data_IF_514891526028
#
_entry.id   IF_514891526028
#
_cell.length_a   1.000
_cell.length_b   1.000
_cell.length_c   1.000
_cell.angle_alpha   90.00
_cell.angle_beta   90.00
_cell.angle_gamma   90.00
#
_symmetry.space_group_name_H-M   'P 1'
#
loop_
_entity.id
_entity.type
_entity.pdbx_description
1 polymer ?
#
# COMPACT_ATOMS: atom_id res chain seq x y z
N UNK A 1 15.49 -15.65 -35.00
CA UNK A 1 15.17 -15.19 -36.54
C UNK A 1 13.41 -15.21 -36.68
N UNK A 2 12.71 -14.25 -36.47
CA UNK A 2 11.23 -14.26 -36.76
C UNK A 2 10.96 -14.05 -38.48
N UNK A 3 10.30 -15.22 -38.89
CA UNK A 3 9.66 -14.99 -40.03
C UNK A 3 8.37 -14.18 -39.83
N UNK A 4 8.33 -13.11 -40.29
CA UNK A 4 7.32 -12.11 -40.66
C UNK A 4 7.07 -12.56 -42.02
N UNK A 5 6.07 -13.36 -42.72
CA UNK A 5 5.37 -13.31 -44.03
C UNK A 5 4.32 -12.64 -44.20
N UNK A 6 4.69 -11.76 -44.93
CA UNK A 6 3.24 -11.21 -45.58
C UNK A 6 2.24 -11.51 -46.10
N UNK A 7 1.24 -12.21 -46.38
CA UNK A 7 0.63 -12.16 -47.14
C UNK A 7 -0.80 -11.35 -47.54
N UNK A 8 -0.20 -10.58 -48.56
CA UNK A 8 -0.98 -9.30 -48.97
C UNK A 8 -2.15 -9.99 -49.55
N UNK A 9 -3.68 -9.92 -49.31
CA UNK A 9 -4.34 -10.78 -49.68
C UNK A 9 -5.74 -9.67 -49.47
N UNK A 10 -6.21 -8.78 -50.08
CA UNK A 10 -7.72 -7.93 -50.08
C UNK A 10 -7.98 -8.30 -49.34
N UNK A 11 -8.43 -7.73 -47.86
CA UNK A 11 -9.64 -6.94 -46.91
C UNK A 11 -9.28 -6.92 -45.88
N UNK A 12 -8.51 -5.61 -45.53
CA UNK A 12 -8.31 -5.10 -44.31
C UNK A 12 -9.55 -5.48 -43.58
N UNK A 13 -9.64 -6.66 -42.40
CA UNK A 13 -10.70 -7.00 -41.38
C UNK A 13 -11.16 -5.13 -40.90
N UNK A 14 -12.46 -5.12 -41.22
CA UNK A 14 -12.88 -3.40 -40.45
C UNK A 14 -12.53 -3.95 -38.88
N UNK A 15 -11.41 -2.52 -37.98
CA UNK A 15 -11.64 -2.82 -36.74
C UNK A 15 -12.55 -3.82 -35.85
N UNK A 16 -14.39 -3.72 -36.37
CA UNK A 16 -15.07 -4.09 -36.24
C UNK A 16 -15.22 -5.58 -36.20
N UNK A 17 -14.73 -6.17 -37.16
CA UNK A 17 -14.46 -7.44 -37.74
C UNK A 17 -13.68 -8.29 -36.83
N UNK A 18 -12.90 -7.49 -36.32
CA UNK A 18 -11.72 -8.21 -35.10
C UNK A 18 -12.35 -8.68 -33.68
N UNK A 19 -13.42 -7.76 -33.44
CA UNK A 19 -14.32 -7.62 -32.10
C UNK A 19 -15.55 -8.80 -32.35
N UNK A 20 -15.48 -9.76 -33.74
CA UNK A 20 -16.80 -10.86 -34.26
C UNK A 20 -16.05 -11.91 -34.22
N UNK A 21 -16.77 -12.82 -32.84
CA UNK A 21 -16.29 -14.36 -33.13
C UNK A 21 -17.85 -15.28 -33.09
N UNK A 22 -17.42 -16.08 -34.71
CA UNK A 22 -18.78 -16.75 -34.85
C UNK A 22 -19.65 -15.86 -35.04
N UNK A 23 -19.78 -15.13 -35.49
CA UNK A 23 -21.12 -14.02 -35.94
C UNK A 23 -21.36 -12.88 -34.65
N UNK A 24 -21.03 -13.29 -33.17
CA UNK A 24 -21.34 -12.42 -32.32
C UNK A 24 -20.43 -11.35 -32.25
N UNK A 25 -20.75 -10.09 -31.92
CA UNK A 25 -20.33 -8.82 -31.68
C UNK A 25 -19.77 -8.55 -30.44
N UNK A 26 -18.51 -8.51 -29.82
CA UNK A 26 -18.01 -8.52 -28.41
C UNK A 26 -17.51 -7.12 -28.04
N UNK A 27 -17.59 -6.55 -26.69
CA UNK A 27 -17.57 -5.03 -26.24
C UNK A 27 -15.88 -4.91 -26.30
N UNK A 28 -15.13 -5.82 -25.75
CA UNK A 28 -14.14 -5.79 -25.58
C UNK A 28 -12.96 -6.41 -26.64
N UNK A 29 -12.02 -6.40 -26.69
CA UNK A 29 -10.85 -7.39 -27.83
C UNK A 29 -10.50 -8.30 -26.77
N UNK A 30 -10.13 -8.37 -25.49
CA UNK A 30 -10.40 -9.57 -24.80
C UNK A 30 -11.13 -10.85 -24.37
N UNK A 31 -12.66 -9.66 -24.30
CA UNK A 31 -13.87 -10.40 -24.64
C UNK A 31 -13.57 -11.84 -26.05
N UNK A 32 -13.49 -11.29 -27.01
CA UNK A 32 -12.77 -11.83 -27.97
C UNK A 32 -11.91 -12.47 -28.33
N UNK A 33 -10.60 -12.78 -27.80
CA UNK A 33 -9.98 -13.10 -27.35
C UNK A 33 -10.08 -14.30 -26.50
N UNK A 34 -10.61 -13.90 -25.20
CA UNK A 34 -11.51 -15.39 -24.83
C UNK A 34 -13.02 -16.06 -25.73
N UNK A 35 -13.24 -15.41 -26.19
CA UNK A 35 -14.16 -16.20 -27.42
C UNK A 35 -13.98 -17.18 -28.55
N UNK A 36 -12.49 -16.76 -28.95
CA UNK A 36 -11.83 -17.25 -30.03
C UNK A 36 -10.80 -18.54 -29.10
N UNK A 37 -10.91 -19.04 -27.92
CA UNK A 37 -9.85 -19.73 -26.94
C UNK A 37 -8.35 -19.05 -27.06
N UNK A 38 -7.97 -17.70 -27.42
CA UNK A 38 -6.25 -17.22 -27.07
C UNK A 38 -5.91 -17.64 -25.53
N UNK A 39 -7.55 -16.80 -24.61
CA UNK A 39 -6.88 -16.75 -23.50
C UNK A 39 -7.31 -18.35 -22.62
N UNK A 40 -6.24 -18.50 -21.79
CA UNK A 40 -5.99 -19.72 -21.28
C UNK A 40 -7.44 -19.63 -19.69
N UNK A 41 -8.23 -21.04 -19.59
CA UNK A 41 -9.42 -20.69 -18.06
C UNK A 41 -8.23 -20.83 -17.23
N UNK A 42 -8.97 -19.58 -16.17
CA UNK A 42 -7.61 -19.25 -14.92
C UNK A 42 -8.01 -20.62 -14.06
N UNK A 43 -8.86 -21.38 -14.27
CA UNK A 43 -9.51 -22.40 -13.55
C UNK A 43 -8.41 -22.89 -12.84
N UNK A 44 -7.18 -23.30 -13.11
CA UNK A 44 -5.86 -23.84 -12.65
C UNK A 44 -5.54 -23.10 -11.42
N UNK A 45 -5.75 -21.56 -11.18
CA UNK A 45 -5.18 -20.95 -10.37
C UNK A 45 -6.54 -20.86 -9.43
N UNK A 46 -7.70 -20.14 -9.93
CA UNK A 46 -9.06 -20.43 -9.13
C UNK A 46 -9.09 -21.71 -7.68
N UNK A 47 -8.32 -22.80 -8.65
CA UNK A 47 -8.00 -24.46 -8.13
C UNK A 47 -6.89 -24.31 -7.06
N UNK A 48 -5.80 -23.58 -7.41
CA UNK A 48 -5.12 -23.43 -6.92
C UNK A 48 -5.00 -22.42 -4.81
N UNK A 49 -5.77 -21.44 -5.69
CA UNK A 49 -6.30 -20.14 -4.70
C UNK A 49 -7.07 -20.95 -3.60
N UNK A 50 -7.97 -21.91 -4.06
CA UNK A 50 -8.61 -22.24 -3.12
C UNK A 50 -8.15 -23.59 -2.32
N UNK A 51 -7.14 -24.25 -2.92
CA UNK A 51 -6.57 -25.33 -1.89
C UNK A 51 -5.50 -24.59 -0.86
N UNK A 52 -4.88 -23.78 -1.48
CA UNK A 52 -4.28 -22.53 -0.66
C UNK A 52 -5.54 -22.37 0.76
N UNK A 53 -6.29 -21.83 0.60
CA UNK A 53 -7.18 -21.27 1.38
C UNK A 53 -7.40 -21.93 2.69
N UNK A 54 -7.38 -23.54 2.48
CA UNK A 54 -7.57 -24.24 3.73
C UNK A 54 -6.14 -24.37 4.74
N UNK A 55 -4.69 -23.43 4.51
CA UNK A 55 -3.81 -24.43 5.32
C UNK A 55 -3.27 -22.81 5.24
N UNK A 56 -3.52 -21.60 4.37
CA UNK A 56 -2.82 -20.35 4.41
C UNK A 56 -3.67 -19.45 5.15
N UNK A 57 -2.84 -18.61 5.66
CA UNK A 57 -3.67 -17.00 6.52
C UNK A 57 -3.65 -16.03 5.05
N UNK A 58 -5.00 -15.10 5.40
CA UNK A 58 -5.73 -14.27 4.58
C UNK A 58 -4.31 -13.44 4.05
N UNK A 59 -3.04 -12.85 5.09
CA UNK A 59 -2.33 -12.32 4.54
C UNK A 59 -1.33 -12.93 3.46
N UNK A 60 -0.85 -14.38 3.81
CA UNK A 60 -0.89 -15.55 2.44
C UNK A 60 -0.89 -15.67 0.77
N UNK A 61 -2.57 -16.00 1.43
CA UNK A 61 -3.21 -15.84 0.49
C UNK A 61 -3.19 -14.43 -0.44
N UNK A 62 -3.36 -12.92 0.11
CA UNK A 62 -3.38 -11.71 -0.27
C UNK A 62 -1.95 -11.94 -1.51
N UNK A 63 -0.68 -12.37 -0.61
CA UNK A 63 0.35 -12.58 -1.77
C UNK A 63 0.29 -13.09 -2.98
N UNK A 64 -0.25 -14.68 -2.91
CA UNK A 64 -0.12 -15.34 -3.90
C UNK A 64 -1.08 -14.70 -4.87
N UNK A 65 -2.09 -14.05 -4.24
CA UNK A 65 -3.14 -13.35 -5.32
C UNK A 65 -2.27 -11.98 -6.18
N UNK A 66 -1.28 -11.39 -5.03
CA UNK A 66 -1.03 -10.09 -5.85
C UNK A 66 0.63 -10.93 -6.93
N UNK A 67 0.56 -12.22 -6.75
CA UNK A 67 1.50 -12.73 -7.81
C UNK A 67 0.95 -12.71 -9.09
N UNK A 68 0.01 -13.68 -9.07
CA UNK A 68 -0.87 -13.92 -10.01
C UNK A 68 -1.21 -12.90 -10.65
N UNK A 69 -1.43 -11.91 -10.04
CA UNK A 69 -2.01 -10.20 -11.01
C UNK A 69 -0.61 -9.99 -11.87
N UNK A 70 0.72 -9.84 -10.99
CA UNK A 70 2.12 -8.93 -11.62
C UNK A 70 2.44 -10.46 -12.81
N UNK A 71 1.93 -11.69 -12.67
CA UNK A 71 2.34 -12.29 -13.32
C UNK A 71 1.47 -12.36 -14.38
N UNK A 72 0.55 -11.53 -14.53
CA UNK A 72 -0.58 -11.51 -15.40
C UNK A 72 -1.01 -13.14 -15.97
N UNK A 73 -1.34 -13.36 -14.88
CA UNK A 73 -1.86 -15.40 -15.19
C UNK A 73 -3.21 -15.29 -15.01
N UNK A 74 -3.75 -14.16 -14.71
CA UNK A 74 -5.40 -14.03 -14.49
C UNK A 74 -6.41 -13.69 -15.57
N UNK A 75 -6.84 -14.13 -16.36
CA UNK A 75 -7.76 -13.41 -17.55
C UNK A 75 -8.90 -12.58 -17.11
N UNK A 76 -9.78 -12.85 -15.63
CA UNK A 76 -10.33 -12.41 -15.16
C UNK A 76 -10.30 -12.14 -13.50
N UNK A 77 -9.21 -11.05 -13.44
CA UNK A 77 -8.82 -11.43 -11.96
C UNK A 77 -10.17 -10.65 -10.96
N UNK A 78 -11.24 -10.30 -11.35
CA UNK A 78 -12.63 -9.58 -11.36
C UNK A 78 -13.39 -10.68 -10.74
N UNK A 79 -13.44 -11.38 -11.33
CA UNK A 79 -14.39 -12.93 -10.52
C UNK A 79 -13.93 -13.41 -9.94
N UNK A 80 -12.37 -13.66 -10.02
CA UNK A 80 -11.66 -14.52 -9.04
C UNK A 80 -11.12 -13.90 -7.46
N UNK A 81 -11.36 -12.51 -7.73
CA UNK A 81 -11.67 -11.67 -6.62
C UNK A 81 -12.69 -11.63 -5.83
N UNK A 82 -14.17 -11.88 -6.69
CA UNK A 82 -15.25 -11.61 -6.09
C UNK A 82 -15.55 -13.07 -5.48
N UNK A 83 -15.30 -13.82 -5.65
CA UNK A 83 -15.34 -15.43 -5.35
C UNK A 83 -14.34 -15.56 -4.09
N UNK A 84 -13.28 -15.29 -4.03
CA UNK A 84 -12.39 -15.38 -2.88
C UNK A 84 -11.97 -14.42 -1.96
N UNK A 85 -12.86 -12.98 -1.82
CA UNK A 85 -12.42 -12.44 -1.09
C UNK A 85 -12.47 -12.65 0.39
N UNK A 86 -13.69 -13.08 0.90
CA UNK A 86 -13.42 -13.81 2.12
C UNK A 86 -12.93 -14.27 2.50
N UNK A 87 -11.91 -15.40 1.92
CA UNK A 87 -10.85 -15.79 2.52
C UNK A 87 -9.59 -14.78 2.55
N UNK A 88 -9.63 -14.16 2.10
CA UNK A 88 -8.41 -12.72 1.57
C UNK A 88 -8.52 -11.78 2.17
N UNK A 89 -9.95 -11.76 3.03
CA UNK A 89 -9.98 -11.01 4.50
C UNK A 89 -10.27 -11.44 5.52
N UNK A 90 -10.15 -12.48 6.07
CA UNK A 90 -10.66 -13.32 6.98
C UNK A 90 -9.79 -12.34 8.31
N UNK A 91 -8.56 -11.93 8.26
CA UNK A 91 -8.01 -11.37 9.44
C UNK A 91 -8.13 -9.75 9.61
N UNK A 92 -8.99 -8.88 8.35
CA UNK A 92 -9.13 -7.46 8.49
C UNK A 92 -9.89 -6.82 9.63
N UNK A 93 -10.94 -7.75 10.07
CA UNK A 93 -11.80 -7.09 11.24
C UNK A 93 -10.66 -7.01 12.53
N UNK A 94 -10.22 -8.25 12.77
CA UNK A 94 -9.50 -8.02 13.99
C UNK A 94 -7.95 -7.62 13.60
N UNK A 95 -7.63 -7.08 12.14
CA UNK A 95 -6.19 -6.21 12.25
C UNK A 95 -7.40 -4.90 12.45
N UNK A 96 -8.25 -4.67 12.43
CA UNK A 96 -8.76 -2.81 12.19
C UNK A 96 -8.86 -2.54 13.58
N UNK A 97 -9.71 -3.81 14.78
CA UNK A 97 -9.98 -3.99 16.05
C UNK A 97 -8.57 -3.46 16.98
N UNK A 98 -7.69 -4.53 16.46
CA UNK A 98 -6.12 -4.25 16.80
C UNK A 98 -5.48 -2.82 16.83
N UNK A 99 -5.95 -2.05 15.48
CA UNK A 99 -5.23 -0.70 14.98
C UNK A 99 -6.44 0.24 15.80
N UNK A 100 -7.11 -0.15 16.14
CA UNK A 100 -8.12 1.24 16.26
C UNK A 100 -8.35 1.22 17.99
N UNK A 101 -7.46 -0.03 18.76
CA UNK A 101 -7.71 -0.58 20.13
C UNK A 101 -9.12 -0.20 20.89
N UNK A 102 -10.32 -1.13 19.31
CA UNK A 102 -11.50 -0.85 19.51
C UNK A 102 -12.47 -2.31 19.78
N UNK A 103 -12.11 -2.80 20.89
CA UNK A 103 -12.60 -4.56 20.63
C UNK A 103 -13.65 -4.93 20.29
N UNK A 104 -14.87 -3.91 20.01
CA UNK A 104 -16.02 -4.31 19.58
C UNK A 104 -16.99 -4.09 18.47
N UNK A 105 -15.65 -3.26 17.52
CA UNK A 105 -15.67 -2.95 15.81
C UNK A 105 -16.05 -4.15 15.03
N UNK A 106 -17.24 -3.93 14.51
CA UNK A 106 -18.18 -4.32 13.05
C UNK A 106 -17.70 -3.62 12.02
N UNK A 107 -17.04 -4.02 10.79
CA UNK A 107 -17.63 -3.86 9.29
C UNK A 107 -18.06 -4.29 9.06
N UNK A 108 -18.85 -3.48 8.12
CA UNK A 108 -19.88 -3.54 6.74
C UNK A 108 -19.44 -4.41 5.92
N UNK A 109 -19.61 -5.88 4.99
CA UNK A 109 -18.99 -6.03 4.08
C UNK A 109 -18.43 -4.96 2.77
N UNK A 110 -18.60 -3.86 2.55
CA UNK A 110 -18.04 -2.95 1.69
C UNK A 110 -16.72 -2.85 2.33
N UNK A 111 -16.88 -2.05 3.41
CA UNK A 111 -15.73 -2.35 4.72
C UNK A 111 -14.54 -2.77 4.63
N UNK A 112 -15.02 -4.02 4.90
CA UNK A 112 -13.93 -4.99 4.61
C UNK A 112 -13.24 -5.45 3.50
N UNK A 113 -13.79 -5.28 2.44
CA UNK A 113 -13.56 -5.75 0.75
C UNK A 113 -12.27 -4.27 0.68
N UNK A 114 -13.02 -3.35 1.11
CA UNK A 114 -12.32 -1.83 0.66
C UNK A 114 -10.81 -1.93 1.73
N UNK A 115 -11.02 -2.43 2.98
CA UNK A 115 -10.01 -2.66 3.86
C UNK A 115 -9.00 -3.59 2.75
N UNK A 116 -9.28 -4.68 2.54
CA UNK A 116 -8.46 -6.04 2.06
C UNK A 116 -8.15 -5.16 0.56
N UNK A 117 -8.61 -4.51 0.18
CA UNK A 117 -8.52 -3.93 -1.39
C UNK A 117 -6.99 -2.89 -1.07
N UNK A 118 -7.29 -2.24 -0.25
CA UNK A 118 -5.94 -1.57 0.34
C UNK A 118 -4.82 -2.45 0.77
N UNK A 119 -4.68 -3.70 1.40
CA UNK A 119 -3.70 -4.24 1.96
C UNK A 119 -2.97 -5.21 0.61
N UNK A 120 -3.73 -5.27 -0.60
CA UNK A 120 -3.39 -5.63 -2.13
C UNK A 120 -2.87 -4.41 -2.41
N UNK A 121 -3.37 -3.52 -2.44
CA UNK A 121 -2.58 -2.33 -3.04
C UNK A 121 -1.46 -1.82 -2.52
N UNK A 122 -1.23 -2.19 -1.40
CA UNK A 122 0.15 -2.04 -0.53
C UNK A 122 1.29 -2.91 -1.25
N UNK A 123 0.88 -4.52 -1.25
CA UNK A 123 1.57 -5.29 -1.88
C UNK A 123 2.11 -5.14 -3.20
N UNK A 124 0.85 -4.85 -4.06
CA UNK A 124 0.95 -4.03 -5.14
C UNK A 124 1.93 -2.90 -5.32
N UNK A 125 2.48 -2.11 -5.06
CA UNK A 125 3.10 -0.72 -4.85
C UNK A 125 4.57 -1.28 -3.95
N UNK A 126 5.04 -2.56 -3.11
CA UNK A 126 5.82 -2.70 -3.03
C UNK A 126 6.52 -3.24 -4.16
N UNK A 127 5.77 -3.95 -5.35
CA UNK A 127 6.28 -4.54 -6.31
C UNK A 127 6.32 -3.10 -7.65
N UNK A 128 6.18 -2.21 -7.24
CA UNK A 128 6.45 -1.12 -8.42
C UNK A 128 5.09 -0.60 -9.34
N UNK A 129 4.09 -1.30 -8.97
CA UNK A 129 2.39 -1.71 -9.57
C UNK A 129 1.28 -0.88 -8.80
N UNK A 130 0.55 -0.56 -9.44
CA UNK A 130 -1.04 -0.31 -8.75
C UNK A 130 -2.15 -1.19 -9.74
N UNK A 131 -3.13 -1.05 -8.48
CA UNK A 131 -4.49 -1.84 -8.95
C UNK A 131 -4.98 -1.01 -9.80
N UNK A 132 -4.84 0.74 -9.91
CA UNK A 132 -5.33 1.04 -11.26
C UNK A 132 -4.68 0.39 -12.91
N UNK A 133 -3.83 0.07 -12.73
CA UNK A 133 -3.42 -0.95 -13.66
C UNK A 133 -4.31 -2.38 -14.56
N UNK A 134 -4.94 -2.58 -13.74
CA UNK A 134 -6.19 -3.55 -13.28
C UNK A 134 -7.16 -2.92 -14.15
N UNK A 135 -7.61 -2.59 -14.84
CA UNK A 135 -9.06 -2.06 -15.04
C UNK A 135 -9.93 -2.50 -14.83
N UNK A 136 -9.84 -4.23 -14.87
CA UNK A 136 -11.40 -4.60 -14.26
C UNK A 136 -11.34 -5.23 -12.54
N UNK A 137 -10.37 -4.74 -11.96
CA UNK A 137 -10.43 -4.77 -10.91
C UNK A 137 -10.60 -3.45 -10.08
N UNK A 138 -11.42 -3.59 -8.85
CA UNK A 138 -12.18 -2.49 -7.92
C UNK A 138 -11.06 -1.73 -7.34
N UNK A 139 -10.92 -0.28 -7.17
CA UNK A 139 -9.94 0.09 -6.53
C UNK A 139 -10.57 0.54 -5.34
N UNK A 140 -9.73 0.27 -4.10
CA UNK A 140 -9.88 1.04 -2.84
C UNK A 140 -10.20 2.35 -2.64
N UNK A 141 -11.62 2.67 -2.00
CA UNK A 141 -12.02 3.86 -1.67
C UNK A 141 -11.39 4.57 -1.06
N UNK A 142 -10.95 5.75 -0.96
CA UNK A 142 -9.96 6.06 0.38
C UNK A 142 -10.94 6.74 0.83
N UNK A 143 -12.03 7.13 1.00
CA UNK A 143 -13.74 7.51 2.19
C UNK A 143 -13.52 6.74 3.07
N UNK A 144 -13.36 5.39 3.29
CA UNK A 144 -13.12 4.61 3.87
C UNK A 144 -11.99 4.48 5.16
N UNK A 145 -11.18 4.98 4.46
CA UNK A 145 -9.77 5.60 5.28
C UNK A 145 -9.86 6.28 6.12
N UNK A 146 -10.82 7.73 5.50
CA UNK A 146 -10.72 8.84 6.45
C UNK A 146 -12.04 8.80 7.83
N UNK A 147 -12.88 7.58 7.44
CA UNK A 147 -13.84 6.92 8.19
C UNK A 147 -13.38 6.70 9.36
N UNK A 148 -12.54 5.98 9.29
CA UNK A 148 -11.57 5.31 10.34
C UNK A 148 -10.34 5.65 11.29
N UNK A 149 -10.13 6.96 10.49
CA UNK A 149 -8.92 7.55 10.78
C UNK A 149 -7.69 7.45 10.25
N UNK A 150 -6.83 8.60 9.91
CA UNK A 150 -6.02 8.42 8.77
C UNK A 150 -4.95 7.45 9.34
N UNK A 151 -4.93 6.33 8.42
CA UNK A 151 -3.43 5.77 8.50
C UNK A 151 -3.00 5.70 9.06
N UNK A 152 -2.01 7.19 8.63
CA UNK A 152 -0.98 7.99 9.17
C UNK A 152 -0.69 8.19 10.43
N UNK A 153 -1.98 8.84 11.14
CA UNK A 153 -1.86 8.81 12.26
C UNK A 153 -2.10 7.89 13.30
N UNK A 154 -2.57 6.79 12.85
CA UNK A 154 -2.57 5.16 13.68
C UNK A 154 -1.22 4.95 13.40
N UNK A 155 -0.25 4.93 12.36
CA UNK A 155 0.92 4.43 12.46
C UNK A 155 1.66 5.00 13.23
N UNK A 156 1.73 6.61 13.54
CA UNK A 156 2.16 7.11 14.55
C UNK A 156 1.84 7.19 15.96
N UNK A 157 0.88 6.47 16.18
CA UNK A 157 0.19 6.33 17.27
C UNK A 157 0.09 4.58 17.76
N UNK A 158 1.17 3.74 16.65
CA UNK A 158 1.44 2.28 16.99
C UNK A 158 2.76 2.41 17.47
N UNK A 159 3.57 3.13 17.42
CA UNK A 159 5.19 2.95 18.17
C UNK A 159 5.20 2.76 19.55
N UNK A 160 5.83 1.98 20.50
CA UNK A 160 6.07 1.69 21.46
C UNK A 160 6.79 2.42 22.62
N UNK A 161 5.98 3.08 23.31
CA UNK A 161 6.48 4.80 24.01
C UNK A 161 7.16 3.93 25.34
N UNK A 162 7.48 2.95 25.61
CA UNK A 162 8.75 2.99 26.49
C UNK A 162 9.90 2.50 25.72
N UNK A 163 9.83 2.26 24.65
CA UNK A 163 10.97 1.71 23.98
C UNK A 163 11.30 3.18 23.40
N UNK A 164 10.11 4.20 23.10
CA UNK A 164 10.85 5.55 22.23
C UNK A 164 11.05 6.34 23.92
N UNK A 165 10.80 6.18 25.24
CA UNK A 165 11.61 6.95 26.08
C UNK A 165 12.86 6.28 26.28
N UNK A 166 13.48 5.58 25.94
CA UNK A 166 14.65 4.93 26.24
C UNK A 166 15.63 5.09 25.11
N UNK A 167 14.71 5.03 24.03
CA UNK A 167 15.68 5.63 22.53
C UNK A 167 15.76 7.10 23.06
N UNK A 168 14.97 7.76 23.23
CA UNK A 168 14.73 9.25 23.39
C UNK A 168 15.90 10.09 24.73
N UNK A 169 15.70 9.07 25.25
CA UNK A 169 16.92 9.75 26.58
C UNK A 169 18.51 9.13 25.99
N UNK A 170 18.85 8.26 25.22
CA UNK A 170 19.99 7.99 24.46
C UNK A 170 19.86 8.92 23.95
N UNK A 171 19.39 9.10 22.59
CA UNK A 171 19.52 10.10 21.66
C UNK A 171 19.72 11.76 22.09
N UNK A 172 19.37 12.24 23.15
CA UNK A 172 19.36 13.29 23.83
C UNK A 172 20.75 13.87 24.44
N UNK A 173 21.31 12.29 25.35
CA UNK A 173 22.71 12.38 25.66
C UNK A 173 23.60 12.35 24.99
N UNK A 174 23.58 12.36 23.46
CA UNK A 174 24.66 12.31 22.51
C UNK A 174 24.61 13.66 21.58
N UNK A 175 23.89 14.63 22.06
CA UNK A 175 23.28 16.05 21.08
C UNK A 175 24.61 16.85 21.51
N UNK A 176 25.42 17.26 20.69
CA UNK A 176 26.12 18.57 20.95
C UNK A 176 25.61 19.58 21.13
N UNK A 177 26.16 20.67 21.77
CA UNK A 177 25.61 21.94 22.29
C UNK A 177 24.79 22.55 21.27
N UNK A 178 25.64 22.48 20.27
CA UNK A 178 23.95 23.66 19.15
C UNK A 178 23.04 22.54 18.45
N UNK A 179 23.00 21.25 18.66
CA UNK A 179 21.82 20.93 18.30
C UNK A 179 20.97 20.47 19.67
N UNK A 180 21.52 20.57 20.75
CA UNK A 180 20.94 20.65 21.77
C UNK A 180 20.12 21.82 21.97
N UNK A 181 20.92 23.53 21.52
CA UNK A 181 20.20 24.37 21.67
C UNK A 181 18.69 24.54 20.33
N UNK A 182 18.76 23.61 19.59
CA UNK A 182 18.08 23.35 18.60
C UNK A 182 16.77 22.46 18.88
N UNK A 183 17.32 21.97 19.90
CA UNK A 183 16.33 21.01 20.03
C UNK A 183 15.14 21.43 21.00
N UNK A 184 16.20 22.11 22.33
CA UNK A 184 15.56 22.63 23.12
C UNK A 184 14.11 23.85 23.13
N UNK A 185 14.59 24.43 21.30
CA UNK A 185 13.76 25.44 21.07
C UNK A 185 12.82 25.38 20.75
N UNK A 186 12.26 23.96 20.04
CA UNK A 186 11.50 23.32 19.42
C UNK A 186 10.72 22.89 20.27
N UNK A 187 11.28 21.99 21.09
CA UNK A 187 10.71 21.48 22.18
C UNK A 187 9.62 22.44 23.03
N UNK A 188 10.34 23.49 23.42
CA UNK A 188 9.62 24.53 23.68
C UNK A 188 8.43 25.01 23.24
N UNK A 189 8.32 25.43 21.98
CA UNK A 189 7.75 26.00 21.35
C UNK A 189 6.48 24.86 21.33
N UNK A 190 6.62 23.61 20.96
CA UNK A 190 5.74 22.19 21.23
C UNK A 190 4.57 22.59 22.57
N UNK A 191 5.74 22.40 23.51
CA UNK A 191 4.92 22.12 24.85
C UNK A 191 4.10 23.60 25.59
N UNK A 192 4.33 24.80 24.99
CA UNK A 192 4.04 25.68 24.74
C UNK A 192 2.68 26.02 23.97
N UNK A 193 2.60 24.49 23.02
CA UNK A 193 1.01 25.02 21.96
C UNK A 193 1.53 26.23 21.49
N UNK A 194 2.24 27.19 21.09
CA UNK A 194 2.58 28.24 20.37
C UNK A 194 2.82 27.89 19.00
N UNK A 195 3.22 26.69 18.67
CA UNK A 195 3.35 26.32 16.74
C UNK A 195 5.05 26.93 16.44
N UNK A 196 4.99 26.94 15.26
CA UNK A 196 5.95 28.08 14.75
C UNK A 196 6.69 26.62 13.39
N UNK A 197 7.27 27.60 12.65
CA UNK A 197 7.98 26.92 11.07
C UNK A 197 9.51 27.33 11.36
N UNK A 198 10.26 26.27 11.61
CA UNK A 198 11.38 26.11 12.05
C UNK A 198 12.85 25.68 10.92
N UNK A 199 13.36 25.99 10.62
CA UNK A 199 14.55 26.58 9.28
C UNK A 199 16.17 26.14 10.41
N UNK A 200 16.52 24.65 9.98
CA UNK A 200 17.67 24.28 10.80
C UNK A 200 18.27 24.43 9.87
N UNK A 201 19.47 24.91 9.73
CA UNK A 201 20.44 25.41 8.82
C UNK A 201 21.60 24.34 9.40
N UNK A 202 22.35 24.13 8.37
CA UNK A 202 23.63 23.17 9.06
C UNK A 202 24.70 22.67 7.74
N UNK A 203 25.84 22.46 7.54
CA UNK A 203 26.44 21.94 6.63
C UNK A 203 26.32 20.75 6.63
N UNK A 204 26.54 19.95 5.15
CA UNK A 204 26.65 18.29 4.86
C UNK A 204 27.40 17.56 6.30
N UNK A 205 27.31 16.33 6.96
CA UNK A 205 27.87 16.06 7.93
C UNK A 205 27.53 16.51 9.19
N UNK A 206 26.66 17.53 9.37
CA UNK A 206 26.58 18.13 10.81
C UNK A 206 25.20 17.19 11.77
N UNK A 207 25.31 16.12 11.02
CA UNK A 207 24.43 15.44 11.34
C UNK A 207 23.04 15.84 11.90
N UNK A 208 22.27 16.53 11.04
CA UNK A 208 20.95 17.07 11.10
C UNK A 208 20.01 16.05 11.24
N UNK A 209 19.53 15.10 10.33
CA UNK A 209 19.17 13.64 10.78
C UNK A 209 19.17 13.44 12.26
N UNK A 210 19.86 13.62 13.24
CA UNK A 210 20.54 12.59 14.08
C UNK A 210 19.21 14.01 15.05
N UNK A 211 18.81 15.09 15.24
CA UNK A 211 18.14 15.90 15.68
C UNK A 211 16.77 15.96 15.42
N UNK A 212 16.08 15.13 14.25
CA UNK A 212 14.98 15.25 13.67
C UNK A 212 14.74 13.79 14.72
N UNK A 213 15.62 12.91 14.57
CA UNK A 213 15.30 11.91 15.28
C UNK A 213 15.15 11.77 16.80
N UNK A 214 15.52 12.27 17.26
CA UNK A 214 15.81 13.07 18.72
C UNK A 214 14.31 13.78 18.73
N UNK A 215 13.91 14.29 18.25
CA UNK A 215 13.02 15.03 18.10
C UNK A 215 11.50 14.10 18.10
N UNK A 216 11.88 13.66 16.94
CA UNK A 216 10.41 12.66 16.91
C UNK A 216 10.58 11.35 17.96
N UNK A 217 11.05 10.75 18.42
CA UNK A 217 11.45 10.18 19.85
C UNK A 217 11.13 11.32 20.69
N UNK A 218 11.49 12.24 21.38
CA UNK A 218 10.52 12.50 22.49
C UNK A 218 9.18 13.01 21.92
N UNK A 219 8.73 13.33 21.22
CA UNK A 219 7.11 13.43 20.82
C UNK A 219 6.31 12.31 20.58
N UNK A 220 7.02 11.70 20.12
CA UNK A 220 6.25 10.37 20.04
C UNK A 220 6.29 9.50 21.34
N UNK A 221 7.25 9.79 22.16
CA UNK A 221 7.64 9.29 23.76
C UNK A 221 5.84 9.66 24.60
N UNK A 222 5.76 10.73 23.75
CA UNK A 222 4.12 11.62 24.91
C UNK A 222 3.43 10.95 24.16
N UNK A 223 3.37 10.42 22.94
CA UNK A 223 1.90 9.65 22.45
C UNK A 223 1.52 10.75 21.54
N UNK A 224 2.28 11.60 20.85
CA UNK A 224 1.99 12.96 20.10
C UNK A 224 2.33 11.95 18.45
N UNK A 225 1.82 12.74 17.53
CA UNK A 225 1.95 12.22 15.88
C UNK A 225 3.02 13.37 15.54
N UNK A 226 3.76 12.71 14.93
CA UNK A 226 5.61 12.91 14.08
C UNK A 226 5.39 12.60 12.62
N UNK A 227 5.20 13.36 11.53
CA UNK A 227 5.13 12.68 10.45
C UNK A 227 6.35 14.00 9.75
N UNK A 228 7.09 12.54 9.39
CA UNK A 228 8.71 12.79 9.21
C UNK A 228 8.57 12.44 7.27
N UNK A 229 9.24 13.68 6.68
CA UNK A 229 9.17 13.43 5.02
C UNK A 229 10.30 14.35 4.79
N UNK A 230 10.89 13.87 3.81
CA UNK A 230 12.25 13.96 3.00
C UNK A 230 11.89 14.13 1.91
N UNK A 231 12.88 14.88 1.21
CA UNK A 231 12.86 15.21 -0.42
C UNK A 231 13.42 13.75 -1.39
N UNK A 232 14.67 13.17 -0.71
CA UNK A 232 15.67 12.38 -1.04
C UNK A 232 14.83 10.93 -0.55
N UNK A 233 14.97 9.64 -1.17
CA UNK A 233 14.01 8.29 -0.70
C UNK A 233 15.46 7.78 0.36
N UNK A 234 16.75 7.80 0.40
CA UNK A 234 17.64 7.50 1.26
C UNK A 234 17.53 8.13 2.72
N UNK A 235 17.27 10.12 2.77
CA UNK A 235 17.13 10.62 3.77
C UNK A 235 15.76 9.95 4.46
N UNK A 236 14.16 9.80 3.68
CA UNK A 236 13.87 9.26 4.40
C UNK A 236 13.79 7.79 5.35
N UNK A 237 14.43 6.70 4.52
CA UNK A 237 15.26 5.51 5.40
C UNK A 237 15.95 5.88 6.37
N UNK A 238 16.24 7.09 7.27
CA UNK A 238 17.10 7.42 8.48
C UNK A 238 16.19 8.21 9.39
N UNK A 239 14.61 8.25 8.60
CA UNK A 239 13.94 8.63 9.70
C UNK A 239 12.65 7.92 10.13
N UNK A 240 12.51 8.31 11.44
CA UNK A 240 11.51 6.54 12.05
C UNK A 240 10.46 7.31 11.10
N UNK A 241 9.82 6.15 10.12
CA UNK A 241 8.26 6.45 9.85
C UNK A 241 8.67 7.44 8.42
N UNK A 242 10.12 7.67 8.19
CA UNK A 242 10.44 9.20 7.04
C UNK A 242 9.73 8.19 5.63
N UNK A 243 9.20 9.31 4.65
CA UNK A 243 8.34 9.62 3.69
C UNK A 243 8.98 10.24 2.99
N UNK A 244 9.11 9.85 1.41
CA UNK A 244 9.07 10.87 0.49
C UNK A 244 8.09 11.63 0.43
N UNK A 245 8.02 12.97 -0.08
CA UNK A 245 7.58 13.57 -0.46
C UNK A 245 6.61 13.86 -1.73
#
# INVERSE_FOLDING_TARGET
>A
MYFMGCICGSNTPLFEDIMKVGGVQYNTFRDTCYALGLLNDDKEYIDAIKEVSFWASAHRLRKLFVALLIANCLSRSEEVWEKYWTFLSEDIVYKQRLMLNHSDLTLTEDEVKNFTLFEIQKLLCSCGRSLDEYNTMSVPDNRFLSNNGNRWMYNELRYDRKKLVEEHANLLGNLTNEQRVVYDTIIKAIDADSGGIFFVYGYGGTEKTFVWNTLSAAIRSKGEIVLNVASSGIASLLLPGGRTA
#
